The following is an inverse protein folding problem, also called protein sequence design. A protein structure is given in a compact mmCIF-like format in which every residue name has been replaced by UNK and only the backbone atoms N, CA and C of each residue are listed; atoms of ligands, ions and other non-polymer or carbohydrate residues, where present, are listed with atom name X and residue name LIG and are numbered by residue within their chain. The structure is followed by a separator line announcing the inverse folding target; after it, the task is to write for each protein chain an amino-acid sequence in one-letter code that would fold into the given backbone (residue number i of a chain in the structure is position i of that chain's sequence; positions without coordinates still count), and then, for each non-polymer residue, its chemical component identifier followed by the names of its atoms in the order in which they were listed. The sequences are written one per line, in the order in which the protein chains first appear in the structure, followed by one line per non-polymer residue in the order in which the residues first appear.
data_IF_151220409786
#
_entry.id   IF_151220409786
#
_cell.length_a   1.000
_cell.length_b   1.000
_cell.length_c   1.000
_cell.angle_alpha   90.00
_cell.angle_beta   90.00
_cell.angle_gamma   90.00
#
_symmetry.space_group_name_H-M   'P 1'
#
loop_
_entity.id
_entity.type
_entity.pdbx_description
1 polymer ?
#
# COMPACT_ATOMS: atom_id res chain seq x y z
N UNK A 1 -25.19 3.96 -13.44
CA UNK A 1 -25.54 2.76 -14.28
C UNK A 1 -25.75 1.48 -13.24
N UNK A 2 -27.76 1.72 -13.60
CA UNK A 2 -27.76 0.36 -12.83
C UNK A 2 -27.27 -1.13 -13.17
N UNK A 3 -27.47 -2.06 -12.64
CA UNK A 3 -27.27 -3.87 -12.98
C UNK A 3 -28.58 -4.20 -12.36
N UNK A 4 -29.01 -5.65 -13.15
CA UNK A 4 -30.13 -6.66 -12.63
C UNK A 4 -29.15 -7.71 -12.69
N UNK A 5 -28.99 -8.31 -11.76
CA UNK A 5 -28.79 -9.04 -11.01
C UNK A 5 -29.73 -10.40 -11.19
N UNK A 6 -29.49 -11.25 -12.21
CA UNK A 6 -30.63 -12.72 -12.29
C UNK A 6 -30.10 -13.78 -11.83
N UNK A 7 -30.37 -14.64 -11.06
CA UNK A 7 -29.90 -16.05 -10.38
C UNK A 7 -31.07 -17.28 -11.10
N UNK A 8 -30.19 -17.68 -12.01
CA UNK A 8 -30.87 -18.94 -12.16
C UNK A 8 -30.79 -19.88 -11.99
N UNK A 9 -31.86 -20.98 -11.28
CA UNK A 9 -31.49 -22.09 -10.41
C UNK A 9 -31.85 -22.95 -11.91
N UNK A 10 -31.38 -24.15 -12.50
CA UNK A 10 -31.10 -25.08 -13.74
C UNK A 10 -30.66 -26.73 -13.24
N UNK A 11 -32.47 -27.07 -13.81
CA UNK A 11 -32.01 -28.37 -13.48
C UNK A 11 -32.15 -29.91 -15.07
N UNK A 12 -31.13 -30.89 -15.01
CA UNK A 12 -30.20 -30.80 -14.74
C UNK A 12 -29.16 -29.63 -15.13
N UNK A 13 -28.03 -29.19 -14.35
CA UNK A 13 -27.34 -28.02 -14.49
C UNK A 13 -26.86 -27.86 -15.92
N UNK A 14 -25.73 -29.07 -15.99
CA UNK A 14 -24.92 -29.58 -17.71
C UNK A 14 -25.56 -29.78 -18.39
N UNK A 15 -25.60 -29.78 -19.32
CA UNK A 15 -24.93 -28.73 -20.43
C UNK A 15 -25.72 -27.43 -20.21
N UNK A 16 -27.04 -27.63 -19.43
CA UNK A 16 -27.65 -25.93 -19.85
C UNK A 16 -27.75 -24.81 -19.55
N UNK A 17 -26.39 -24.39 -18.34
CA UNK A 17 -25.90 -23.59 -18.28
C UNK A 17 -24.77 -22.99 -18.90
N UNK A 18 -24.12 -23.69 -19.65
CA UNK A 18 -23.21 -23.20 -20.95
C UNK A 18 -24.16 -22.68 -22.16
N UNK A 19 -24.97 -23.49 -22.20
CA UNK A 19 -26.07 -23.25 -23.50
C UNK A 19 -26.56 -21.92 -23.01
N UNK A 20 -27.08 -21.97 -21.72
CA UNK A 20 -27.99 -20.13 -21.16
C UNK A 20 -26.91 -18.99 -21.26
N UNK A 21 -25.32 -19.23 -20.73
CA UNK A 21 -23.93 -18.26 -20.90
C UNK A 21 -24.24 -17.51 -22.39
N UNK A 22 -24.14 -18.77 -23.50
CA UNK A 22 -23.95 -17.98 -24.06
C UNK A 22 -25.37 -17.29 -24.99
N UNK A 23 -25.90 -17.90 -24.82
CA UNK A 23 -27.24 -16.88 -24.65
C UNK A 23 -27.82 -15.63 -24.49
N UNK A 24 -27.13 -15.84 -23.25
CA UNK A 24 -27.39 -14.46 -22.58
C UNK A 24 -26.34 -13.38 -23.05
N UNK A 25 -24.91 -14.22 -23.12
CA UNK A 25 -24.09 -12.83 -23.86
C UNK A 25 -24.70 -12.47 -25.39
N UNK A 26 -25.24 -12.74 -25.85
CA UNK A 26 -26.00 -12.67 -27.27
C UNK A 26 -27.30 -11.49 -26.48
N UNK A 27 -27.56 -11.30 -25.64
CA UNK A 27 -28.84 -10.42 -24.88
C UNK A 27 -27.89 -9.29 -24.38
N UNK A 28 -26.83 -9.67 -24.09
CA UNK A 28 -25.84 -7.91 -23.61
C UNK A 28 -25.67 -8.41 -21.99
N UNK A 29 -26.02 -9.70 -21.83
CA UNK A 29 -25.18 -10.06 -20.52
C UNK A 29 -23.43 -9.79 -20.20
N UNK A 30 -23.00 -9.31 -19.61
CA UNK A 30 -21.39 -9.10 -19.41
C UNK A 30 -20.90 -9.99 -18.32
N UNK A 31 -21.27 -10.80 -17.40
CA UNK A 31 -20.75 -11.09 -16.76
C UNK A 31 -21.67 -12.75 -15.81
N UNK A 32 -21.01 -13.06 -15.43
CA UNK A 32 -21.70 -14.94 -15.57
C UNK A 32 -20.86 -15.54 -13.79
N UNK A 33 -21.75 -15.92 -13.21
CA UNK A 33 -21.03 -16.69 -11.86
C UNK A 33 -21.48 -18.16 -12.00
N UNK A 34 -20.94 -19.03 -12.26
CA UNK A 34 -21.45 -19.99 -12.05
C UNK A 34 -21.49 -20.85 -10.59
N UNK A 35 -22.80 -21.67 -9.92
CA UNK A 35 -23.02 -22.35 -8.72
C UNK A 35 -23.59 -23.30 -9.02
N UNK A 36 -23.89 -24.28 -7.95
CA UNK A 36 -23.88 -25.75 -7.74
C UNK A 36 -25.65 -26.10 -8.25
N UNK A 37 -26.39 -24.75 -8.54
CA UNK A 37 -27.59 -25.04 -8.76
C UNK A 37 -28.25 -24.20 -10.05
N UNK A 38 -26.88 -23.76 -10.95
CA UNK A 38 -26.86 -22.74 -12.00
C UNK A 38 -26.58 -21.77 -12.08
N UNK A 39 -26.85 -20.81 -12.21
CA UNK A 39 -25.21 -19.74 -12.45
C UNK A 39 -26.34 -18.40 -12.39
N UNK A 40 -25.72 -17.21 -12.15
CA UNK A 40 -26.29 -15.68 -11.82
C UNK A 40 -25.73 -14.81 -12.83
N UNK A 41 -26.23 -13.86 -13.39
CA UNK A 41 -25.84 -13.03 -14.55
C UNK A 41 -26.45 -11.94 -14.58
N UNK A 42 -24.96 -10.78 -15.08
CA UNK A 42 -25.31 -9.76 -15.00
C UNK A 42 -25.51 -9.03 -16.86
N UNK A 43 -26.72 -8.07 -16.03
CA UNK A 43 -26.53 -7.02 -17.26
C UNK A 43 -27.05 -5.56 -16.88
N UNK A 44 -26.80 -4.62 -17.59
CA UNK A 44 -27.10 -3.14 -17.66
C UNK A 44 -28.83 -3.24 -17.72
N UNK A 45 -29.22 -2.81 -16.79
CA UNK A 45 -30.78 -2.68 -16.67
C UNK A 45 -31.61 -1.82 -17.88
N UNK A 46 -30.85 -0.94 -18.24
CA UNK A 46 -31.36 -0.38 -19.69
C UNK A 46 -31.22 -1.01 -20.94
N UNK A 47 -30.53 -2.36 -21.05
CA UNK A 47 -30.12 -3.01 -21.92
C UNK A 47 -31.18 -4.15 -21.89
N UNK A 48 -31.81 -4.56 -20.52
CA UNK A 48 -32.21 -5.77 -20.09
C UNK A 48 -34.09 -5.88 -21.33
N UNK A 49 -34.23 -7.07 -21.64
CA UNK A 49 -35.33 -6.95 -22.44
C UNK A 49 -35.60 -8.63 -22.23
N UNK A 50 -37.18 -8.63 -21.24
CA UNK A 50 -37.75 -9.43 -20.94
C UNK A 50 -38.42 -10.58 -21.70
N UNK A 51 -38.83 -9.65 -23.15
CA UNK A 51 -39.22 -10.59 -23.91
C UNK A 51 -38.24 -11.30 -24.91
N UNK A 52 -36.99 -10.96 -24.75
CA UNK A 52 -35.75 -11.31 -25.78
C UNK A 52 -35.54 -12.59 -25.09
N UNK A 53 -35.98 -11.82 -23.35
CA UNK A 53 -35.27 -13.85 -22.54
C UNK A 53 -36.06 -14.67 -22.58
N UNK A 54 -37.48 -14.29 -22.87
CA UNK A 54 -38.26 -15.17 -22.83
C UNK A 54 -38.45 -15.79 -24.17
N UNK A 55 -37.89 -15.67 -25.03
CA UNK A 55 -37.56 -16.32 -26.54
C UNK A 55 -35.99 -17.00 -26.37
N UNK A 56 -35.46 -16.85 -25.74
CA UNK A 56 -34.26 -18.10 -25.21
C UNK A 56 -34.31 -19.48 -25.81
N UNK A 57 -33.98 -20.31 -26.12
CA UNK A 57 -34.10 -21.69 -26.86
C UNK A 57 -34.26 -22.79 -25.20
N UNK A 58 -33.35 -22.28 -24.61
CA UNK A 58 -33.67 -22.96 -23.49
C UNK A 58 -34.67 -23.27 -23.09
N UNK A 59 -35.93 -21.55 -22.94
CA UNK A 59 -36.97 -21.93 -21.59
C UNK A 59 -37.85 -22.41 -22.98
N UNK A 60 -37.66 -22.42 -24.19
CA UNK A 60 -39.06 -23.20 -24.77
C UNK A 60 -39.17 -24.70 -25.17
N UNK A 61 -37.88 -25.18 -24.35
CA UNK A 61 -37.87 -26.73 -24.69
C UNK A 61 -38.29 -27.11 -23.34
N UNK A 62 -38.33 -28.66 -23.14
CA UNK A 62 -39.09 -28.91 -22.00
C UNK A 62 -37.55 -29.96 -21.19
N UNK A 63 -36.69 -29.77 -21.86
CA UNK A 63 -35.57 -31.12 -21.37
C UNK A 63 -34.62 -30.46 -20.18
N UNK A 64 -35.12 -29.16 -19.82
CA UNK A 64 -34.74 -28.42 -18.58
C UNK A 64 -35.36 -27.97 -17.94
N UNK A 65 -35.67 -27.82 -17.21
CA UNK A 65 -36.12 -27.14 -15.60
C UNK A 65 -35.73 -25.64 -15.36
N UNK A 66 -35.66 -24.55 -15.99
CA UNK A 66 -34.96 -23.10 -15.26
C UNK A 66 -35.92 -22.54 -15.03
N UNK A 67 -35.63 -21.50 -13.57
CA UNK A 67 -36.50 -20.35 -12.87
C UNK A 67 -35.32 -19.80 -12.72
N UNK A 68 -35.54 -18.10 -12.59
CA UNK A 68 -34.73 -16.96 -12.46
C UNK A 68 -35.99 -16.06 -11.58
N UNK A 69 -34.78 -15.19 -10.68
CA UNK A 69 -35.14 -14.17 -9.98
C UNK A 69 -34.17 -13.37 -10.14
N UNK A 70 -34.97 -11.74 -10.45
CA UNK A 70 -34.06 -10.77 -10.75
C UNK A 70 -33.94 -10.00 -9.49
N UNK A 71 -32.69 -9.26 -8.97
CA UNK A 71 -33.00 -7.83 -8.63
C UNK A 71 -31.79 -6.88 -8.81
N UNK A 72 -32.22 -5.25 -8.64
CA UNK A 72 -30.97 -4.37 -8.69
C UNK A 72 -30.15 -4.45 -8.23
N UNK A 73 -29.00 -4.47 -8.96
CA UNK A 73 -27.88 -4.24 -8.06
C UNK A 73 -28.00 -2.98 -7.88
N UNK A 74 -27.51 -1.80 -7.01
CA UNK A 74 -27.48 -0.55 -7.00
C UNK A 74 -25.50 -0.64 -6.59
N UNK A 75 -25.16 0.19 -8.13
CA UNK A 75 -23.59 0.41 -8.08
C UNK A 75 -23.12 0.59 -6.53
N UNK A 76 -22.20 0.03 -5.79
CA UNK A 76 -21.76 0.25 -5.17
C UNK A 76 -20.41 1.41 -4.83
N UNK A 77 -20.77 2.50 -4.60
CA UNK A 77 -18.73 2.95 -4.70
C UNK A 77 -18.11 2.02 -3.99
N UNK A 78 -17.70 1.63 -3.69
CA UNK A 78 -16.21 0.81 -3.29
C UNK A 78 -15.21 1.56 -3.15
N UNK A 79 -15.01 2.68 -3.39
CA UNK A 79 -14.09 3.26 -3.35
C UNK A 79 -14.52 4.42 -1.71
N UNK A 80 -15.70 4.88 -1.76
CA UNK A 80 -16.34 5.48 -1.60
C UNK A 80 -16.36 4.75 0.41
N UNK A 81 -16.88 3.83 -0.06
CA UNK A 81 -16.77 2.57 1.46
C UNK A 81 -15.54 2.37 1.86
N UNK A 82 -14.48 2.33 0.98
CA UNK A 82 -12.71 2.28 1.61
C UNK A 82 -12.71 3.35 2.15
N UNK A 83 -12.78 4.64 1.21
CA UNK A 83 -11.73 6.35 2.24
C UNK A 83 -12.32 6.45 3.44
N UNK A 84 -13.86 6.07 3.96
CA UNK A 84 -14.96 5.93 5.14
C UNK A 84 -13.88 4.57 6.21
N UNK A 85 -13.50 3.52 5.96
CA UNK A 85 -12.52 3.02 6.65
C UNK A 85 -10.75 2.94 6.94
N UNK A 86 -10.55 4.20 6.10
CA UNK A 86 -8.81 3.86 5.40
C UNK A 86 -9.14 5.24 6.75
N UNK A 87 -8.56 5.47 7.91
CA UNK A 87 -8.48 5.87 8.92
C UNK A 87 -7.02 6.47 9.00
N UNK A 88 -7.11 7.79 9.61
CA UNK A 88 -5.95 8.84 9.22
C UNK A 88 -4.87 8.04 10.65
N UNK A 89 -3.44 8.34 10.96
CA UNK A 89 -2.59 7.94 12.26
C UNK A 89 -2.18 8.95 12.43
N UNK A 90 -2.17 9.32 13.73
CA UNK A 90 -1.50 9.83 15.02
C UNK A 90 -0.50 9.25 15.16
N UNK A 91 0.87 9.92 15.19
CA UNK A 91 1.86 9.35 15.81
C UNK A 91 2.29 10.88 16.85
N UNK A 92 2.46 10.04 18.54
CA UNK A 92 2.73 10.91 19.31
C UNK A 92 2.00 12.07 19.66
N UNK A 93 0.82 12.14 19.20
CA UNK A 93 0.14 13.67 19.41
C UNK A 93 0.90 14.62 18.70
N UNK A 94 1.87 14.56 17.73
CA UNK A 94 2.33 15.37 17.29
C UNK A 94 2.49 15.28 15.69
N UNK A 95 2.47 14.08 14.31
CA UNK A 95 2.45 13.92 13.33
C UNK A 95 1.23 13.00 12.98
N UNK A 96 0.43 13.75 12.27
CA UNK A 96 -0.94 12.91 11.79
C UNK A 96 -0.38 12.95 10.04
N UNK A 97 -0.60 11.73 9.83
CA UNK A 97 -0.48 10.92 8.52
C UNK A 97 -1.96 10.67 8.15
N UNK A 98 -2.00 11.49 7.07
CA UNK A 98 -3.58 11.01 6.74
C UNK A 98 -3.42 11.30 4.74
N UNK A 99 -4.65 10.41 4.22
CA UNK A 99 -5.32 10.48 2.67
C UNK A 99 -5.29 12.12 2.34
N UNK A 100 -5.51 12.80 1.29
CA UNK A 100 -6.35 14.06 0.64
C UNK A 100 -7.75 14.12 0.92
N UNK A 101 -8.54 12.98 1.21
CA UNK A 101 -9.72 13.35 1.66
C UNK A 101 -10.25 13.17 2.80
N UNK A 102 -9.38 13.06 4.15
CA UNK A 102 -9.54 13.39 5.60
C UNK A 102 -9.15 15.09 5.67
N UNK A 103 -9.95 15.55 6.76
CA UNK A 103 -9.86 16.77 7.00
C UNK A 103 -8.19 16.98 7.51
N UNK A 104 -7.93 18.03 7.79
CA UNK A 104 -6.69 18.47 8.34
C UNK A 104 -6.97 19.00 10.02
N UNK A 105 -6.55 18.74 10.62
CA UNK A 105 -6.20 18.88 11.98
C UNK A 105 -5.07 19.53 12.63
N UNK A 106 -5.20 20.57 13.69
CA UNK A 106 -4.19 20.75 14.65
C UNK A 106 -3.13 20.25 15.10
N UNK A 107 -2.13 20.22 14.11
CA UNK A 107 -1.30 19.08 15.25
C UNK A 107 0.65 19.54 14.38
N UNK A 108 1.47 19.41 14.65
CA UNK A 108 3.02 20.14 14.74
C UNK A 108 3.61 19.81 13.13
N UNK A 109 2.76 18.14 12.86
CA UNK A 109 3.22 17.82 11.34
C UNK A 109 2.18 17.31 10.88
N UNK A 110 1.42 17.94 9.50
CA UNK A 110 0.32 17.32 8.94
C UNK A 110 1.19 16.62 7.64
N UNK A 111 1.16 15.73 7.41
CA UNK A 111 1.53 14.30 6.31
C UNK A 111 0.60 14.29 5.33
N UNK A 112 0.17 14.03 3.86
CA UNK A 112 -0.77 14.10 3.26
C UNK A 112 -0.26 13.06 2.42
N UNK A 113 -0.68 12.03 2.11
CA UNK A 113 0.04 10.47 1.58
C UNK A 113 -1.07 10.22 0.98
N UNK A 114 -1.13 9.94 -0.36
CA UNK A 114 -1.77 9.03 -1.31
C UNK A 114 -2.13 7.86 -1.87
N UNK A 115 -2.93 7.00 -0.66
CA UNK A 115 -2.90 5.91 -0.70
C UNK A 115 -3.28 4.82 -2.15
N UNK A 116 -2.06 4.62 -2.70
CA UNK A 116 -1.39 3.51 -3.78
C UNK A 116 -1.02 2.45 -3.10
N UNK A 117 -0.35 1.30 -4.14
CA UNK A 117 -0.24 0.34 -4.10
C UNK A 117 1.67 0.24 -2.96
N UNK A 118 2.00 1.54 -2.82
CA UNK A 118 3.12 1.88 -1.97
C UNK A 118 2.94 1.54 -0.49
N UNK A 119 3.91 0.87 0.19
CA UNK A 119 4.28 0.73 1.39
C UNK A 119 4.70 2.41 2.19
N UNK A 120 4.07 2.32 3.35
CA UNK A 120 4.40 3.22 4.15
C UNK A 120 3.51 4.75 4.24
N UNK A 121 2.22 3.75 4.47
CA UNK A 121 0.87 5.53 4.68
C UNK A 121 0.75 5.06 6.03
N UNK A 122 1.34 4.90 6.93
CA UNK A 122 1.52 4.70 8.32
C UNK A 122 0.92 3.79 9.32
N UNK A 123 0.19 3.11 8.76
CA UNK A 123 -0.94 2.01 9.75
C UNK A 123 0.01 0.95 9.96
N UNK A 124 0.89 0.22 9.49
CA UNK A 124 1.65 -0.82 9.59
C UNK A 124 2.59 -0.23 10.67
N UNK A 125 2.82 -1.31 11.70
CA UNK A 125 3.79 -0.83 12.91
C UNK A 125 5.24 -0.39 12.76
N UNK A 126 5.91 -0.74 11.82
CA UNK A 126 7.32 -0.44 11.32
C UNK A 126 7.18 0.96 10.48
N UNK A 127 6.40 1.27 10.38
CA UNK A 127 6.05 2.65 9.82
C UNK A 127 5.98 3.31 10.81
N UNK A 128 5.26 3.39 11.82
CA UNK A 128 4.69 4.10 12.97
C UNK A 128 5.66 3.96 13.68
N UNK A 129 6.59 3.24 14.12
CA UNK A 129 8.14 2.95 15.12
C UNK A 129 9.31 3.92 14.50
N UNK A 130 8.73 4.13 12.94
CA UNK A 130 10.00 4.82 12.32
C UNK A 130 10.00 6.52 12.11
N UNK A 131 7.85 6.83 12.40
CA UNK A 131 7.92 7.91 12.33
C UNK A 131 8.17 8.55 13.81
N UNK A 132 7.98 7.40 15.03
CA UNK A 132 8.35 7.70 16.52
C UNK A 132 9.29 7.95 16.52
N UNK A 133 10.64 7.58 16.01
CA UNK A 133 12.20 7.61 15.82
C UNK A 133 12.47 8.99 15.80
N UNK A 134 11.79 9.34 14.45
CA UNK A 134 12.10 10.44 13.50
C UNK A 134 11.49 11.55 14.39
N UNK A 135 10.51 11.77 15.08
CA UNK A 135 10.10 12.61 16.28
C UNK A 135 11.13 12.59 17.63
N UNK A 136 11.26 11.68 17.85
CA UNK A 136 12.77 11.08 19.29
C UNK A 136 14.28 11.87 18.80
N UNK A 137 14.38 12.50 17.77
CA UNK A 137 15.61 12.33 17.24
C UNK A 137 15.70 13.92 16.77
N UNK A 138 16.76 14.27 16.71
CA UNK A 138 17.70 16.01 15.94
C UNK A 138 17.78 15.57 14.46
N UNK A 139 16.56 16.20 13.37
CA UNK A 139 17.12 16.20 12.22
C UNK A 139 17.41 17.55 11.53
N UNK A 140 17.78 18.43 12.61
CA UNK A 140 17.41 20.12 12.09
C UNK A 140 19.14 20.12 11.38
N UNK A 141 18.74 20.70 9.91
CA UNK A 141 20.41 20.82 9.61
C UNK A 141 20.63 19.41 8.70
N UNK A 142 20.23 18.00 8.66
CA UNK A 142 21.06 17.15 8.54
C UNK A 142 20.81 16.64 7.40
N UNK A 143 21.70 15.70 6.63
CA UNK A 143 21.95 15.08 5.64
C UNK A 143 20.84 14.18 5.58
N UNK A 144 19.86 13.20 4.63
CA UNK A 144 19.56 11.92 5.41
C UNK A 144 18.69 11.39 3.96
N UNK A 145 19.25 9.94 4.35
CA UNK A 145 18.92 9.13 3.18
C UNK A 145 17.95 8.04 3.47
N UNK A 146 16.91 7.95 2.82
CA UNK A 146 15.48 7.36 2.85
C UNK A 146 15.59 6.24 2.08
N UNK A 147 16.15 4.66 2.51
CA UNK A 147 16.18 3.43 1.41
C UNK A 147 15.14 2.82 1.31
N UNK A 148 14.30 2.38 0.49
CA UNK A 148 12.79 1.92 -0.01
C UNK A 148 12.08 2.30 0.85
N UNK A 149 11.69 3.77 -0.01
CA UNK A 149 10.91 5.15 0.11
C UNK A 149 9.78 4.69 0.89
N UNK A 150 9.33 3.92 -0.37
CA UNK A 150 7.59 3.28 -0.53
C UNK A 150 6.89 4.96 -0.90
N UNK A 151 5.94 5.24 -0.16
CA UNK A 151 5.20 6.83 -0.08
C UNK A 151 6.10 7.83 -0.02
N UNK A 152 7.37 7.69 0.46
CA UNK A 152 8.25 8.71 1.20
C UNK A 152 7.75 9.41 2.25
N UNK A 153 6.75 8.61 2.77
CA UNK A 153 6.44 9.30 4.57
C UNK A 153 7.60 9.75 5.81
N UNK A 154 8.96 8.77 5.21
CA UNK A 154 9.65 9.47 6.75
C UNK A 154 10.64 10.20 5.78
N UNK A 155 10.98 10.06 4.53
CA UNK A 155 11.61 11.31 3.78
C UNK A 155 11.17 12.95 4.35
N UNK A 156 9.93 12.65 3.73
CA UNK A 156 8.89 14.18 4.33
C UNK A 156 8.73 14.46 5.80
N UNK A 157 8.65 13.63 6.55
CA UNK A 157 8.78 13.91 8.36
C UNK A 157 10.17 14.27 8.37
N UNK A 158 11.22 13.77 8.09
CA UNK A 158 12.93 13.95 8.26
C UNK A 158 12.71 15.67 7.85
N UNK A 159 12.49 15.89 6.66
CA UNK A 159 12.17 17.69 5.84
C UNK A 159 11.41 17.98 6.97
N UNK A 160 10.12 18.04 6.96
CA UNK A 160 9.60 18.38 8.14
C UNK A 160 10.05 18.91 9.73
N UNK A 161 10.97 18.02 9.94
CA UNK A 161 11.32 17.83 11.67
C UNK A 161 13.49 19.06 11.33
N UNK A 162 12.93 19.44 9.79
CA UNK A 162 14.17 20.10 9.68
C UNK A 162 15.44 19.58 8.79
N UNK A 163 15.71 18.21 8.28
CA UNK A 163 16.71 18.09 7.30
C UNK A 163 16.29 19.26 6.30
N UNK A 164 17.83 19.22 5.58
CA UNK A 164 18.40 19.85 4.48
C UNK A 164 18.28 19.60 3.24
N UNK A 165 19.11 18.12 3.16
CA UNK A 165 19.33 17.24 2.10
C UNK A 165 18.80 15.98 2.36
N UNK A 166 17.73 15.68 1.70
CA UNK A 166 17.48 14.75 1.85
C UNK A 166 17.39 13.49 -0.22
N UNK A 167 17.91 12.17 0.32
CA UNK A 167 17.59 11.26 -0.58
C UNK A 167 16.90 10.37 -0.64
N UNK A 168 15.67 10.25 -1.08
CA UNK A 168 14.34 9.05 -1.47
C UNK A 168 14.55 7.64 -2.41
N UNK A 169 14.65 6.78 -1.99
CA UNK A 169 15.30 5.63 -3.26
C UNK A 169 14.55 4.38 -2.96
N UNK A 170 13.57 4.14 -3.90
CA UNK A 170 13.10 3.07 -4.16
C UNK A 170 13.15 2.46 -5.42
N UNK A 171 12.75 1.02 -5.48
CA UNK A 171 13.35 0.16 -6.43
C UNK A 171 12.28 0.21 -7.42
N UNK A 172 11.11 0.42 -7.34
CA UNK A 172 9.75 0.51 -7.88
C UNK A 172 9.12 1.29 -8.39
N UNK A 173 9.03 1.03 -9.97
CA UNK A 173 8.94 2.54 -10.35
C UNK A 173 7.53 3.00 -9.65
N UNK A 174 6.41 2.50 -9.32
CA UNK A 174 4.91 2.71 -8.78
C UNK A 174 5.18 3.50 -7.43
N UNK A 175 6.45 3.55 -6.71
CA UNK A 175 6.87 3.66 -5.20
C UNK A 175 7.72 5.03 -6.05
N UNK A 176 8.86 5.41 -6.61
CA UNK A 176 9.55 6.67 -7.01
C UNK A 176 8.19 7.42 -7.44
N UNK A 177 7.40 7.11 -8.32
CA UNK A 177 6.23 8.09 -8.76
C UNK A 177 5.20 8.52 -7.85
N UNK A 178 4.78 7.17 -6.82
CA UNK A 178 4.07 7.64 -5.51
C UNK A 178 4.59 9.05 -4.65
N UNK A 179 6.36 8.36 -4.20
CA UNK A 179 7.20 9.43 -3.92
C UNK A 179 7.04 10.79 -4.04
N UNK A 180 7.08 10.51 -4.98
CA UNK A 180 7.33 12.31 -6.05
C UNK A 180 6.00 13.23 -5.97
N UNK A 181 5.01 12.57 -5.89
CA UNK A 181 3.42 12.80 -6.03
C UNK A 181 3.83 13.42 -4.60
N UNK A 182 3.90 12.73 -3.93
CA UNK A 182 3.46 13.01 -1.90
C UNK A 182 4.37 13.84 -1.74
N UNK A 183 5.82 13.99 -2.10
CA UNK A 183 6.53 15.03 -1.32
C UNK A 183 6.37 16.48 -2.52
N UNK A 184 5.85 16.53 -3.52
CA UNK A 184 5.42 17.22 -4.28
C UNK A 184 3.47 18.50 -2.97
N UNK A 185 3.09 16.99 -3.11
CA UNK A 185 1.54 17.57 -2.18
C UNK A 185 1.76 18.18 -0.79
N UNK A 186 3.15 17.47 -0.22
CA UNK A 186 3.66 18.54 0.98
C UNK A 186 4.64 19.36 0.90
N UNK A 187 4.57 20.26 -0.17
CA UNK A 187 5.27 21.17 -0.67
C UNK A 187 7.08 21.00 0.16
N UNK A 188 7.23 19.63 -0.16
CA UNK A 188 8.57 19.41 0.23
C UNK A 188 9.89 19.58 -0.94
N UNK A 189 10.63 20.41 -0.16
CA UNK A 189 11.96 21.17 -1.53
C UNK A 189 12.83 20.10 -1.62
N UNK A 190 13.74 19.79 -0.41
CA UNK A 190 14.88 19.33 -0.13
C UNK A 190 14.56 17.88 -0.59
N UNK A 191 14.25 17.13 -1.08
CA UNK A 191 13.82 15.53 -0.93
C UNK A 191 14.60 14.85 -2.60
N UNK A 192 15.47 14.99 -3.07
CA UNK A 192 15.32 14.10 -4.42
C UNK A 192 15.12 12.53 -4.22
N UNK A 193 13.94 12.61 -5.14
CA UNK A 193 13.34 10.66 -5.33
C UNK A 193 14.30 10.40 -6.03
N UNK A 194 14.73 9.20 -6.74
CA UNK A 194 15.44 8.34 -7.14
C UNK A 194 14.74 6.92 -7.37
N UNK A 195 14.60 6.20 -8.59
CA UNK A 195 14.56 5.08 -8.98
C UNK A 195 15.72 4.55 -8.87
N UNK A 196 15.78 3.04 -7.95
CA UNK A 196 16.61 2.24 -8.00
C UNK A 196 17.24 1.84 -6.75
N UNK A 197 18.39 0.97 -6.47
CA UNK A 197 18.35 0.37 -5.23
C UNK A 197 20.23 0.86 -4.29
N UNK A 198 20.52 0.25 -3.52
CA UNK A 198 21.54 0.66 -2.73
C UNK A 198 22.92 0.32 -3.95
N UNK A 199 22.88 0.22 -5.33
CA UNK A 199 23.98 0.42 -6.37
C UNK A 199 23.67 1.76 -6.05
N UNK A 200 23.28 2.55 -6.01
CA UNK A 200 23.10 4.14 -6.71
C UNK A 200 24.19 5.05 -5.74
N UNK A 201 24.29 4.06 -4.34
CA UNK A 201 24.71 5.16 -3.39
C UNK A 201 26.59 5.23 -3.88
N UNK A 202 26.85 6.32 -3.92
CA UNK A 202 28.72 6.34 -4.37
C UNK A 202 29.21 7.16 -3.05
N UNK A 203 29.70 7.88 -3.23
CA UNK A 203 30.28 8.16 -2.44
C UNK A 203 29.96 9.20 -1.21
N UNK A 204 28.77 9.80 -1.46
CA UNK A 204 27.64 10.88 -0.52
C UNK A 204 27.81 10.25 0.92
N UNK A 205 28.52 10.99 1.84
CA UNK A 205 27.71 10.57 3.25
C UNK A 205 26.57 11.40 3.63
N UNK A 206 25.81 10.27 4.76
CA UNK A 206 24.48 10.96 5.39
C UNK A 206 24.66 10.91 6.92
N UNK A 207 24.04 12.11 7.54
CA UNK A 207 24.08 11.91 8.86
C UNK A 207 23.31 11.17 9.77
N UNK A 208 21.65 10.76 8.86
CA UNK A 208 20.98 9.43 9.36
C UNK A 208 20.63 8.84 7.87
N UNK A 209 20.20 7.46 7.93
CA UNK A 209 19.87 6.53 7.05
C UNK A 209 18.53 5.87 7.65
N UNK A 210 17.79 6.21 7.23
CA UNK A 210 16.50 5.25 7.20
C UNK A 210 16.20 4.10 5.90
N UNK A 211 15.92 2.76 6.92
CA UNK A 211 15.87 1.97 6.18
C UNK A 211 14.39 0.51 6.71
N UNK A 212 13.08 1.16 6.10
CA UNK A 212 12.21 0.34 6.47
C UNK A 212 11.69 -0.72 5.33
N UNK A 213 12.75 -1.74 5.29
CA UNK A 213 12.51 -2.81 4.31
C UNK A 213 12.79 -4.37 4.55
N UNK A 214 12.78 -5.14 4.12
CA UNK A 214 12.67 -6.60 4.52
C UNK A 214 14.01 -7.02 4.96
N UNK A 215 14.14 -7.53 6.01
CA UNK A 215 15.35 -8.29 6.34
C UNK A 215 16.19 -8.68 5.85
N UNK A 216 16.42 -9.14 4.61
CA UNK A 216 17.22 -9.90 4.22
C UNK A 216 17.76 -9.29 2.90
N UNK A 217 17.26 -7.79 2.65
CA UNK A 217 18.04 -6.99 1.77
C UNK A 217 18.61 -6.04 2.85
N UNK A 218 17.96 -5.90 3.97
CA UNK A 218 18.80 -5.02 4.99
C UNK A 218 20.23 -6.12 5.33
N UNK A 219 20.65 -7.02 5.67
CA UNK A 219 21.16 -7.82 6.06
C UNK A 219 22.55 -7.96 4.95
N UNK A 220 21.91 -7.92 3.48
CA UNK A 220 23.07 -7.94 2.15
C UNK A 220 23.30 -6.09 1.91
N UNK A 221 22.34 -4.97 2.09
CA UNK A 221 23.07 -4.14 2.12
C UNK A 221 23.29 -2.98 3.37
N UNK A 222 23.91 -3.69 4.19
CA UNK A 222 24.31 -2.99 5.73
C UNK A 222 25.64 -2.30 5.52
N UNK A 223 26.48 -3.05 5.39
CA UNK A 223 28.06 -2.98 4.99
C UNK A 223 27.65 -0.82 3.95
N UNK A 224 27.02 -1.42 2.74
CA UNK A 224 26.94 0.00 1.55
C UNK A 224 26.45 1.34 2.77
N UNK A 225 25.37 0.84 3.37
CA UNK A 225 24.83 1.94 4.38
C UNK A 225 25.61 2.74 5.36
N UNK A 226 26.35 1.61 5.77
CA UNK A 226 27.47 2.23 6.80
C UNK A 226 28.63 2.81 6.09
N UNK A 227 28.80 2.45 5.06
CA UNK A 227 30.17 2.85 4.20
C UNK A 227 29.44 4.55 3.87
N UNK A 228 28.43 4.64 3.77
CA UNK A 228 27.78 6.30 3.31
C UNK A 228 26.93 7.03 4.43
N UNK A 229 27.15 6.16 5.68
CA UNK A 229 27.46 7.19 6.70
C UNK A 229 28.66 8.29 7.70
N UNK A 230 27.94 9.32 7.78
CA UNK A 230 28.70 10.29 8.25
C UNK A 230 29.57 9.71 9.83
N UNK A 231 30.62 9.69 10.41
CA UNK A 231 31.12 9.50 11.78
C UNK A 231 30.11 9.14 12.93
N UNK A 232 29.20 10.67 12.82
CA UNK A 232 28.90 10.49 14.25
C UNK A 232 27.43 10.29 14.05
N UNK A 233 26.86 9.60 12.58
CA UNK A 233 26.01 9.19 11.94
C UNK A 233 25.18 8.29 12.70
N UNK A 234 23.52 7.94 12.64
CA UNK A 234 22.90 7.34 13.04
C UNK A 234 21.69 6.41 11.81
N UNK A 235 22.05 5.04 11.94
CA UNK A 235 21.15 4.05 11.33
C UNK A 235 20.13 3.82 12.06
N UNK A 236 18.60 3.75 11.09
CA UNK A 236 17.35 3.34 11.70
C UNK A 236 16.89 2.37 10.51
N UNK A 237 16.88 0.98 11.14
CA UNK A 237 16.41 -0.34 10.44
C UNK A 237 15.42 -0.49 11.15
N UNK A 238 14.45 -1.09 9.88
CA UNK A 238 12.70 -1.35 10.49
C UNK A 238 12.46 -2.02 9.35
N UNK A 239 11.21 -3.10 9.46
CA UNK A 239 10.77 -4.11 8.23
C UNK A 239 11.38 -5.76 8.81
N UNK A 240 11.73 -6.31 10.33
CA UNK A 240 12.09 -7.22 10.67
C UNK A 240 11.19 -7.64 11.91
N UNK A 241 10.99 -8.82 12.02
CA UNK A 241 10.65 -9.25 13.40
C UNK A 241 11.69 -9.42 14.64
N UNK A 242 10.98 -9.27 15.99
CA UNK A 242 12.27 -9.18 17.16
C UNK A 242 13.36 -10.07 17.10
N UNK A 243 12.90 -11.25 16.58
CA UNK A 243 13.66 -12.46 16.37
C UNK A 243 14.92 -12.31 15.80
N UNK A 244 14.60 -11.83 14.81
CA UNK A 244 15.38 -11.08 13.55
C UNK A 244 16.78 -9.68 14.41
N UNK A 245 16.29 -9.50 15.64
CA UNK A 245 16.92 -8.52 15.88
C UNK A 245 18.70 -8.66 16.20
N UNK A 246 19.02 -9.62 16.35
CA UNK A 246 20.20 -10.08 17.46
C UNK A 246 21.31 -10.36 15.81
N UNK A 247 20.68 -11.10 15.01
CA UNK A 247 21.05 -11.00 13.90
C UNK A 247 21.27 -9.82 12.87
N UNK A 248 20.42 -8.78 12.65
CA UNK A 248 20.63 -7.58 12.40
C UNK A 248 21.74 -6.74 13.41
N UNK A 249 21.46 -6.62 14.61
CA UNK A 249 22.60 -6.06 15.53
C UNK A 249 24.07 -6.61 15.34
N UNK A 250 24.40 -7.99 15.41
CA UNK A 250 25.46 -8.55 14.78
C UNK A 250 26.16 -7.92 13.71
N UNK A 251 25.39 -7.91 12.35
CA UNK A 251 25.98 -7.04 11.22
C UNK A 251 26.44 -6.02 11.50
N UNK A 252 25.57 -5.10 12.10
CA UNK A 252 25.47 -3.60 12.51
C UNK A 252 27.07 -3.60 13.27
N UNK A 253 27.36 -4.30 14.05
CA UNK A 253 28.45 -4.78 14.55
C UNK A 253 29.69 -5.12 14.70
N UNK A 254 29.90 -5.23 13.26
CA UNK A 254 31.00 -6.33 12.40
C UNK A 254 31.37 -4.75 11.65
N UNK A 255 30.72 -4.02 11.34
CA UNK A 255 30.52 -3.17 10.52
C UNK A 255 31.53 -1.54 11.54
N UNK A 256 30.90 -1.63 12.91
CA UNK A 256 31.44 -0.54 13.53
C UNK A 256 30.65 0.02 14.50
N UNK A 257 29.28 -0.40 14.21
CA UNK A 257 28.33 0.27 14.85
C UNK A 257 27.67 0.06 16.04
N UNK A 258 26.97 0.51 16.74
CA UNK A 258 26.78 0.49 18.09
C UNK A 258 24.88 0.52 18.27
N UNK A 259 24.33 -1.11 19.11
CA UNK A 259 22.86 -0.68 19.19
C UNK A 259 22.62 0.69 19.96
N UNK A 260 21.81 1.37 19.79
CA UNK A 260 21.39 2.20 21.01
C UNK A 260 20.34 2.06 21.79
N UNK A 261 19.18 1.61 20.73
CA UNK A 261 17.93 1.28 21.49
C UNK A 261 16.64 0.85 19.80
N UNK A 262 15.75 -0.19 20.76
CA UNK A 262 14.95 -0.04 19.23
C UNK A 262 13.46 0.22 20.14
N UNK A 263 12.59 0.48 19.09
CA UNK A 263 10.94 0.46 19.54
C UNK A 263 10.43 -1.22 19.19
N UNK A 264 9.26 -1.29 19.77
CA UNK A 264 9.03 -2.89 19.76
C UNK A 264 7.14 -2.36 19.53
N UNK A 265 6.47 -3.04 18.57
CA UNK A 265 5.17 -3.17 18.31
C UNK A 265 4.71 -4.33 17.65
N UNK A 266 3.34 -5.19 18.08
CA UNK A 266 3.14 -6.21 17.22
C UNK A 266 4.29 -7.57 16.85
N UNK A 267 5.11 -7.76 17.68
CA UNK A 267 6.44 -8.38 17.28
C UNK A 267 7.28 -7.72 16.29
N UNK A 268 7.32 -6.79 15.75
CA UNK A 268 7.82 -5.76 14.70
C UNK A 268 9.13 -4.63 15.85
N UNK A 269 10.16 -4.27 14.66
CA UNK A 269 11.18 -4.00 15.42
C UNK A 269 11.77 -2.74 14.71
N UNK A 270 11.79 -1.14 15.59
CA UNK A 270 12.47 -0.70 14.32
C UNK A 270 13.74 -0.26 15.78
N UNK A 271 14.91 -0.45 15.10
CA UNK A 271 16.41 -0.20 15.46
C UNK A 271 17.03 0.95 15.18
N UNK A 272 17.89 1.46 16.33
CA UNK A 272 18.22 2.82 16.03
C UNK A 272 20.21 1.92 16.50
N UNK A 273 20.99 2.39 15.46
CA UNK A 273 22.20 2.18 15.73
C UNK A 273 23.01 2.89 14.95
N UNK A 274 24.30 3.71 16.37
CA UNK A 274 25.09 4.61 16.14
C UNK A 274 26.30 4.50 16.09
N UNK A 275 27.47 5.25 15.49
CA UNK A 275 28.68 4.95 15.60
C UNK A 275 29.85 5.27 16.71
#
# INVERSE_FOLDING_TARGET
MEYLELDFKISPVQPASDILIAELGELGFESFVENDEGLIAYVQKDLFNLQAMEEIYLFTTKEHQISWTSKTVVQQNWNAEWEKSFKPILVQDKCLVRAPFHEQQNVTYDIVIEPKMSFGTGHHETTFMMLSHILENDFKGKSVLDMGCGTGVLAILAEKCGATTLEAIDIDNWCYVNSLENVERNNCHHIEVKEGDASLLGETKFDVILANINRNILLKDIETYVSCLKKDGALFLSGFYLEDLEMISAKCIEFGLQFEKNLEKNNWVAAKYVF
#
